data_IF_590133215887
#
_entry.id   IF_590133215887
#
_cell.length_a   1.000
_cell.length_b   1.000
_cell.length_c   1.000
_cell.angle_alpha   90.00
_cell.angle_beta   90.00
_cell.angle_gamma   90.00
#
_symmetry.space_group_name_H-M   'P 1'
#
loop_
_entity.id
_entity.type
_entity.pdbx_description
1 polymer ?
#
# COMPACT_ATOMS: atom_id res chain seq x y z
N UNK A 1 12.27 -18.33 0.20
CA UNK A 1 12.09 -17.28 0.87
C UNK A 1 12.61 -16.15 0.65
N UNK A 2 12.32 -14.73 0.93
CA UNK A 2 12.49 -13.34 0.23
C UNK A 2 13.97 -13.50 1.18
N UNK A 3 14.66 -12.84 0.73
CA UNK A 3 15.75 -12.41 1.85
C UNK A 3 15.53 -11.54 2.50
N UNK A 4 14.76 -10.36 2.49
CA UNK A 4 13.78 -9.55 3.14
C UNK A 4 13.29 -9.96 4.80
N UNK A 5 12.02 -11.31 3.78
CA UNK A 5 11.60 -12.45 5.25
C UNK A 5 12.36 -12.67 5.86
N UNK A 6 13.74 -13.45 5.72
CA UNK A 6 14.35 -13.72 6.70
C UNK A 6 14.95 -13.01 7.10
N UNK A 7 15.21 -11.55 6.58
CA UNK A 7 15.74 -10.75 7.74
C UNK A 7 14.41 -10.00 8.80
N UNK A 8 13.38 -10.30 8.32
CA UNK A 8 12.31 -10.09 9.44
C UNK A 8 12.67 -11.30 10.53
N UNK A 9 12.45 -12.18 9.90
CA UNK A 9 12.44 -13.44 11.35
C UNK A 9 13.61 -13.80 11.76
N UNK A 10 15.19 -13.06 11.30
CA UNK A 10 16.27 -12.64 12.44
C UNK A 10 15.44 -11.78 13.30
N UNK A 11 14.75 -10.83 12.81
CA UNK A 11 14.51 -9.77 14.12
C UNK A 11 13.39 -9.82 15.19
N UNK A 12 12.48 -10.95 14.65
CA UNK A 12 11.55 -11.47 15.69
C UNK A 12 12.02 -12.73 16.22
N UNK A 13 13.09 -13.27 15.49
CA UNK A 13 13.65 -14.61 16.42
C UNK A 13 14.38 -14.24 17.51
N UNK A 14 14.90 -12.99 17.61
CA UNK A 14 15.64 -12.28 18.95
C UNK A 14 14.65 -12.13 20.41
N UNK A 15 15.33 -12.44 21.51
CA UNK A 15 14.51 -11.83 22.92
C UNK A 15 13.63 -10.64 22.55
N UNK A 16 12.82 -10.34 23.09
CA UNK A 16 12.25 -9.19 23.51
C UNK A 16 12.87 -8.28 24.87
N UNK A 17 13.40 -7.45 24.15
CA UNK A 17 14.22 -6.41 24.75
C UNK A 17 15.51 -6.60 24.48
N UNK A 18 16.26 -7.27 23.48
CA UNK A 18 17.43 -7.26 22.95
C UNK A 18 17.36 -5.88 21.89
N UNK A 19 18.36 -4.96 22.04
CA UNK A 19 18.75 -4.15 21.31
C UNK A 19 19.61 -4.36 19.67
N UNK A 20 18.53 -3.76 18.91
CA UNK A 20 19.53 -4.41 17.25
C UNK A 20 18.68 -3.15 16.36
N UNK A 21 20.10 -3.14 15.31
CA UNK A 21 20.56 -2.50 14.59
C UNK A 21 19.82 -2.58 13.34
N UNK A 22 18.84 -2.17 12.57
CA UNK A 22 18.85 -2.33 11.02
C UNK A 22 19.58 -2.54 10.47
N UNK A 23 20.71 -1.42 10.40
CA UNK A 23 21.64 -1.80 9.79
C UNK A 23 22.60 -3.11 9.69
N UNK A 24 22.83 -3.44 10.93
CA UNK A 24 23.51 -4.09 10.67
C UNK A 24 22.89 -6.01 9.78
N UNK A 25 21.61 -5.66 10.25
CA UNK A 25 21.01 -6.95 9.95
C UNK A 25 20.68 -6.91 8.06
N UNK A 26 20.05 -5.74 7.83
CA UNK A 26 20.21 -5.25 6.38
C UNK A 26 21.34 -5.83 5.74
N UNK A 27 22.94 -5.72 5.97
CA UNK A 27 24.02 -5.85 5.83
C UNK A 27 24.32 -7.08 5.84
N UNK A 28 23.57 -7.83 6.27
CA UNK A 28 23.45 -9.52 7.02
C UNK A 28 23.14 -10.33 5.63
N UNK A 29 22.15 -9.45 5.54
CA UNK A 29 21.19 -10.46 4.35
C UNK A 29 21.35 -9.81 2.83
N UNK A 30 22.13 -8.71 3.01
CA UNK A 30 21.67 -8.22 1.60
C UNK A 30 21.02 -6.91 1.22
N UNK A 31 19.85 -6.78 2.14
CA UNK A 31 18.65 -6.11 1.78
C UNK A 31 19.01 -4.48 2.27
N UNK A 32 17.99 -3.46 1.91
CA UNK A 32 17.80 -2.16 1.29
C UNK A 32 17.17 -1.94 3.49
N UNK A 33 18.32 -1.27 4.12
CA UNK A 33 18.03 -1.03 5.44
C UNK A 33 16.16 -0.21 5.31
N UNK A 34 16.18 0.77 4.89
CA UNK A 34 14.73 1.07 4.58
C UNK A 34 13.72 0.28 4.15
N UNK A 35 14.06 -0.52 3.12
CA UNK A 35 12.84 -1.44 2.90
C UNK A 35 12.68 -2.40 4.59
N UNK A 36 13.53 -2.95 4.83
CA UNK A 36 13.58 -3.83 5.94
C UNK A 36 12.43 -3.28 7.24
N UNK A 37 13.21 -1.93 7.73
CA UNK A 37 12.97 -1.83 8.43
C UNK A 37 11.04 -0.92 8.41
N UNK A 38 10.52 -0.66 7.07
CA UNK A 38 9.07 -0.03 6.79
C UNK A 38 8.84 -1.14 6.95
N UNK A 39 9.06 -2.46 6.25
CA UNK A 39 8.22 -3.66 6.32
C UNK A 39 8.15 -4.73 7.85
N UNK A 40 9.11 -4.41 8.72
CA UNK A 40 8.97 -4.97 9.79
C UNK A 40 8.18 -4.32 11.09
N UNK A 41 8.12 -2.92 10.61
CA UNK A 41 7.14 -1.88 11.38
C UNK A 41 5.47 -1.83 10.66
N UNK A 42 5.28 -2.63 9.77
CA UNK A 42 3.94 -3.07 9.22
C UNK A 42 3.63 -1.01 8.39
N UNK A 43 4.81 -0.94 8.16
CA UNK A 43 4.46 1.20 7.24
C UNK A 43 4.65 0.76 6.12
N UNK A 44 4.36 -0.48 5.37
CA UNK A 44 3.83 -0.48 4.27
C UNK A 44 2.13 -0.81 4.18
N UNK A 45 1.50 0.01 3.38
CA UNK A 45 0.03 -0.69 3.37
C UNK A 45 0.05 -1.12 2.03
N UNK A 46 -1.57 -2.38 2.14
CA UNK A 46 -1.39 -3.40 0.83
C UNK A 46 -1.53 -2.06 -0.16
N UNK A 47 -1.53 -2.54 -1.59
CA UNK A 47 -1.11 -1.82 -2.76
C UNK A 47 -2.86 -1.68 -3.26
N UNK A 48 -3.84 -2.46 -2.32
CA UNK A 48 -5.29 -2.47 -2.68
C UNK A 48 -5.72 -1.08 -1.46
N UNK A 49 -5.04 -0.93 -0.29
CA UNK A 49 -5.45 0.23 0.36
C UNK A 49 -4.62 1.43 -0.31
N UNK A 50 -3.50 1.06 -1.02
CA UNK A 50 -2.95 2.54 -1.56
C UNK A 50 -3.92 2.69 -2.71
N UNK A 51 -4.55 2.27 -3.60
CA UNK A 51 -5.51 2.15 -5.02
C UNK A 51 -6.48 3.03 -3.87
N UNK A 52 -7.13 2.48 -2.31
CA UNK A 52 -8.66 3.06 -2.53
C UNK A 52 -8.09 4.65 -1.65
N UNK A 53 -6.81 4.76 -1.07
CA UNK A 53 -6.49 6.10 -0.91
C UNK A 53 -6.64 6.82 -2.06
N UNK A 54 -6.23 6.58 -2.87
CA UNK A 54 -5.50 7.44 -3.94
C UNK A 54 -7.08 7.96 -4.87
N UNK A 55 -8.13 7.22 -4.64
CA UNK A 55 -9.63 7.39 -5.08
C UNK A 55 -9.95 8.87 -4.60
N UNK A 56 -10.19 9.51 -5.41
CA UNK A 56 -11.02 10.71 -5.04
C UNK A 56 -12.29 10.88 -4.81
N UNK A 57 -12.83 9.75 -5.32
CA UNK A 57 -14.42 9.56 -4.90
C UNK A 57 -14.51 8.50 -4.00
N UNK A 58 -16.06 8.01 -3.72
CA UNK A 58 -15.90 6.89 -3.54
C UNK A 58 -16.43 6.03 -4.54
N UNK A 59 -16.41 4.49 -4.20
CA UNK A 59 -17.20 3.47 -5.03
C UNK A 59 -18.71 3.65 -5.39
N UNK A 60 -19.48 4.18 -4.22
CA UNK A 60 -20.79 4.68 -4.99
C UNK A 60 -21.44 6.17 -5.46
N UNK A 61 -20.01 7.04 -5.48
CA UNK A 61 -20.31 8.59 -6.27
C UNK A 61 -19.41 8.02 -7.64
N UNK A 62 -18.58 6.77 -7.64
CA UNK A 62 -18.50 5.81 -8.81
C UNK A 62 -19.22 5.71 -9.38
N UNK A 63 -20.26 4.74 -9.02
CA UNK A 63 -21.54 4.10 -9.82
C UNK A 63 -22.70 5.25 -10.04
N UNK A 64 -22.71 6.07 -8.89
CA UNK A 64 -23.80 7.77 -9.95
C UNK A 64 -23.41 8.46 -10.80
N UNK A 65 -21.97 8.63 -11.37
CA UNK A 65 -21.43 9.41 -12.20
C UNK A 65 -21.52 8.24 -13.50
N UNK A 66 -21.22 7.04 -13.46
CA UNK A 66 -21.37 6.10 -14.61
C UNK A 66 -22.71 5.95 -15.03
N UNK A 67 -23.79 5.83 -14.50
CA UNK A 67 -25.38 5.49 -14.50
C UNK A 67 -25.36 7.80 -14.65
N UNK A 68 -25.48 8.74 -14.49
CA UNK A 68 -25.84 10.10 -14.81
C UNK A 68 -24.87 10.08 -16.34
N UNK A 69 -23.81 9.94 -16.43
CA UNK A 69 -22.91 9.45 -18.24
C UNK A 69 -23.81 8.92 -18.86
N UNK A 70 -24.07 7.58 -18.64
CA UNK A 70 -25.23 6.78 -19.24
C UNK A 70 -26.16 7.71 -19.50
N UNK A 71 -27.19 7.67 -18.17
CA UNK A 71 -28.49 8.71 -18.96
C UNK A 71 -28.10 10.05 -20.04
N UNK A 72 -27.31 10.50 -19.99
CA UNK A 72 -26.96 11.65 -20.70
C UNK A 72 -26.38 10.95 -22.39
N UNK A 73 -25.92 10.04 -22.03
CA UNK A 73 -25.81 9.68 -23.48
C UNK A 73 -26.54 9.04 -24.77
N UNK A 74 -27.80 8.27 -23.49
CA UNK A 74 -28.98 7.94 -23.92
C UNK A 74 -29.44 9.44 -24.74
N UNK A 75 -29.93 9.96 -23.93
CA UNK A 75 -30.45 11.65 -24.38
C UNK A 75 -29.37 12.37 -25.77
N UNK A 76 -28.27 11.81 -26.06
CA UNK A 76 -27.44 12.47 -26.89
C UNK A 76 -27.15 13.82 -26.25
N UNK A 77 -27.05 13.89 -25.25
CA UNK A 77 -26.69 15.26 -24.52
C UNK A 77 -24.58 14.97 -23.71
N UNK A 78 -23.74 15.88 -23.90
CA UNK A 78 -22.97 15.82 -23.00
C UNK A 78 -22.99 16.55 -21.82
N UNK A 79 -21.58 15.62 -21.00
CA UNK A 79 -22.01 16.09 -19.39
C UNK A 79 -21.19 16.72 -19.23
N UNK A 80 -22.28 18.05 -18.77
CA UNK A 80 -21.91 19.21 -17.99
C UNK A 80 -21.16 19.03 -17.06
N UNK A 81 -20.05 20.11 -16.43
CA UNK A 81 -19.66 20.03 -15.22
C UNK A 81 -20.35 21.61 -14.98
N UNK A 82 -21.11 21.54 -13.80
CA UNK A 82 -21.37 22.99 -12.73
C UNK A 82 -20.12 22.86 -12.05
#
# INVERSE_FOLDING_TARGET
>A
MGAIEDAIAAIESREPGDSFSYRAIANQFGVNRTTLSRRHQGRQAPMEAKIEAQHKVNLQQEMELVRYIEELTKRGLPPTRD
#
